data_IF_855053675837
#
_entry.id   IF_855053675837
#
_cell.length_a   1.000
_cell.length_b   1.000
_cell.length_c   1.000
_cell.angle_alpha   90.00
_cell.angle_beta   90.00
_cell.angle_gamma   90.00
#
_symmetry.space_group_name_H-M   'P 1'
#
loop_
_entity.id
_entity.type
_entity.pdbx_description
1 polymer ?
#
# COMPACT_ATOMS: atom_id res chain seq x y z
N UNK A 1 32.08 -12.53 2.90
CA UNK A 1 31.93 -13.94 2.44
C UNK A 1 31.00 -13.70 1.82
N UNK A 2 31.26 -14.00 0.54
CA UNK A 2 30.90 -14.20 -0.86
C UNK A 2 30.01 -15.72 -1.01
N UNK A 3 28.38 -14.87 -0.77
CA UNK A 3 27.68 -15.71 -0.45
C UNK A 3 26.80 -16.25 -2.02
N UNK A 4 27.12 -18.11 -1.89
CA UNK A 4 27.20 -18.54 -3.00
C UNK A 4 26.29 -18.72 -4.04
N UNK A 5 26.65 -18.29 -5.45
CA UNK A 5 25.75 -18.32 -6.51
C UNK A 5 24.42 -19.38 -6.02
N UNK A 6 24.69 -20.57 -5.51
CA UNK A 6 23.59 -21.19 -6.05
C UNK A 6 22.35 -21.08 -4.68
N UNK A 7 22.65 -20.36 -3.29
CA UNK A 7 21.97 -19.92 -2.60
C UNK A 7 20.90 -19.11 -3.32
N UNK A 8 21.59 -17.63 -3.91
CA UNK A 8 21.22 -16.83 -4.65
C UNK A 8 19.77 -17.08 -4.86
N UNK A 9 20.09 -18.05 -6.40
CA UNK A 9 19.12 -18.51 -7.57
C UNK A 9 17.81 -18.86 -6.59
N UNK A 10 18.34 -19.70 -5.69
CA UNK A 10 16.90 -20.06 -4.83
C UNK A 10 16.40 -19.68 -4.32
N UNK A 11 16.78 -18.64 -3.35
CA UNK A 11 16.18 -17.49 -2.56
C UNK A 11 15.21 -16.56 -3.88
N UNK A 12 16.10 -16.20 -5.03
CA UNK A 12 15.54 -15.56 -5.65
C UNK A 12 14.05 -16.37 -5.93
N UNK A 13 14.03 -17.75 -6.20
CA UNK A 13 12.66 -18.15 -6.83
C UNK A 13 12.13 -18.44 -5.92
N UNK A 14 12.05 -18.54 -4.58
CA UNK A 14 11.22 -19.04 -3.51
C UNK A 14 10.65 -17.58 -2.95
N UNK A 15 11.56 -16.72 -3.08
CA UNK A 15 10.61 -15.27 -2.97
C UNK A 15 9.37 -14.56 -4.09
N UNK A 16 10.16 -15.17 -5.35
CA UNK A 16 8.94 -14.80 -6.53
C UNK A 16 7.88 -15.70 -6.36
N UNK A 17 7.82 -17.05 -6.19
CA UNK A 17 6.88 -18.09 -5.71
C UNK A 17 6.48 -17.67 -4.58
N UNK A 18 6.79 -16.79 -3.40
CA UNK A 18 5.66 -16.17 -2.97
C UNK A 18 5.33 -15.33 -3.46
N UNK A 19 5.51 -14.70 -4.06
CA UNK A 19 4.69 -13.27 -3.83
C UNK A 19 3.82 -13.63 -4.58
N UNK A 20 4.22 -14.60 -5.89
CA UNK A 20 2.67 -14.90 -6.87
C UNK A 20 1.79 -16.04 -6.02
N UNK A 21 2.20 -16.34 -5.06
CA UNK A 21 1.55 -17.57 -4.22
C UNK A 21 0.20 -16.89 -3.95
N UNK A 22 -0.66 -18.04 -3.59
CA UNK A 22 -2.33 -17.62 -3.28
C UNK A 22 -2.62 -17.07 -1.82
N UNK A 23 -1.71 -16.52 -1.01
CA UNK A 23 -1.51 -16.26 0.23
C UNK A 23 -2.30 -14.84 0.68
N UNK A 24 -2.69 -14.51 1.97
CA UNK A 24 -3.30 -12.92 2.10
C UNK A 24 -1.98 -11.98 1.37
N UNK A 25 -2.29 -10.80 1.19
CA UNK A 25 -1.67 -9.62 0.60
C UNK A 25 -0.43 -9.43 2.38
N UNK A 26 -1.30 -9.54 3.05
CA UNK A 26 -0.27 -9.22 4.29
C UNK A 26 0.85 -10.27 5.20
N UNK A 27 0.51 -11.25 4.74
CA UNK A 27 1.27 -12.64 5.02
C UNK A 27 2.62 -12.55 4.18
N UNK A 28 2.23 -12.68 2.85
CA UNK A 28 3.17 -12.48 1.89
C UNK A 28 4.12 -10.98 2.05
N UNK A 29 3.99 -9.97 2.82
CA UNK A 29 4.69 -8.51 2.62
C UNK A 29 5.74 -9.02 4.02
N UNK A 30 5.30 -9.65 5.18
CA UNK A 30 5.20 -9.73 6.35
C UNK A 30 6.37 -11.01 6.45
N UNK A 31 6.26 -12.19 5.64
CA UNK A 31 6.75 -13.15 5.24
C UNK A 31 8.40 -12.76 4.01
N UNK A 32 7.96 -11.88 3.17
CA UNK A 32 9.16 -11.40 2.52
C UNK A 32 10.30 -10.93 3.17
N UNK A 33 9.36 -9.62 3.96
CA UNK A 33 10.29 -8.86 5.10
C UNK A 33 11.40 -9.78 5.31
N UNK A 34 10.78 -11.00 6.26
CA UNK A 34 11.76 -11.99 6.93
C UNK A 34 12.58 -12.33 5.98
N UNK A 35 12.31 -12.83 5.04
CA UNK A 35 13.39 -13.72 4.33
C UNK A 35 14.54 -12.71 3.39
N UNK A 36 14.18 -11.52 3.62
CA UNK A 36 14.88 -10.61 2.92
C UNK A 36 16.14 -10.08 4.26
N UNK A 37 15.89 -10.14 5.62
CA UNK A 37 16.18 -9.78 6.47
C UNK A 37 17.11 -11.21 6.70
N UNK A 38 16.64 -12.44 6.75
CA UNK A 38 17.57 -13.59 7.12
C UNK A 38 18.24 -13.87 5.65
N UNK A 39 18.05 -13.44 4.97
CA UNK A 39 18.91 -13.82 4.15
C UNK A 39 20.12 -13.06 3.15
N UNK A 40 20.17 -11.62 4.00
CA UNK A 40 20.88 -11.04 3.92
C UNK A 40 21.81 -10.64 5.37
N UNK A 41 20.97 -11.01 6.63
CA UNK A 41 21.93 -10.94 7.39
C UNK A 41 21.34 -9.41 8.55
N UNK A 42 20.18 -8.57 8.09
CA UNK A 42 20.04 -7.27 8.80
C UNK A 42 18.82 -8.13 9.91
N UNK A 43 19.25 -7.13 11.02
CA UNK A 43 18.72 -7.58 11.98
C UNK A 43 16.95 -6.94 11.94
N UNK A 44 16.62 -6.38 11.06
CA UNK A 44 15.49 -5.66 10.95
C UNK A 44 14.89 -4.98 9.67
N UNK A 45 13.81 -5.46 9.55
CA UNK A 45 13.02 -4.86 8.09
C UNK A 45 11.50 -3.86 8.63
N UNK A 46 11.11 -2.80 7.66
CA UNK A 46 9.94 -2.23 8.12
C UNK A 46 9.37 -1.43 7.17
N UNK A 47 8.20 -1.46 6.97
CA UNK A 47 7.15 -0.38 6.56
C UNK A 47 6.87 0.22 6.85
N UNK A 48 6.59 1.74 6.33
CA UNK A 48 5.86 3.00 6.32
C UNK A 48 5.46 3.55 5.64
N UNK A 49 4.21 4.00 5.73
CA UNK A 49 3.16 4.63 4.72
C UNK A 49 2.35 5.61 5.16
N UNK A 50 2.06 6.60 4.22
CA UNK A 50 2.09 7.75 4.37
C UNK A 50 0.47 7.92 4.57
N UNK A 51 -0.55 9.11 5.67
CA UNK A 51 -1.40 8.72 5.53
C UNK A 51 -2.15 9.92 4.87
N UNK A 52 -1.30 10.65 3.58
CA UNK A 52 -1.38 11.47 2.87
C UNK A 52 -1.25 13.11 2.89
N UNK A 53 -1.13 13.03 3.68
CA UNK A 53 -1.23 14.56 4.37
C UNK A 53 0.05 15.20 5.00
N UNK A 54 0.26 14.79 6.48
CA UNK A 54 1.64 15.06 6.92
C UNK A 54 2.30 14.40 7.57
N UNK A 55 2.29 12.81 7.74
CA UNK A 55 2.82 11.92 8.47
C UNK A 55 3.00 10.69 7.70
N UNK A 56 4.48 9.80 7.85
CA UNK A 56 4.36 8.60 7.50
C UNK A 56 4.18 8.12 9.08
N UNK A 57 3.74 6.99 8.72
CA UNK A 57 3.45 6.05 9.96
C UNK A 57 3.70 4.44 9.91
N UNK A 58 4.82 3.68 11.12
CA UNK A 58 5.19 2.45 10.82
C UNK A 58 3.39 1.54 10.49
N UNK A 59 4.00 0.82 9.79
CA UNK A 59 2.99 -0.40 9.52
C UNK A 59 2.95 -1.58 9.68
N UNK A 60 4.18 -1.75 9.34
CA UNK A 60 4.75 -3.44 9.49
C UNK A 60 6.34 -3.49 9.86
N UNK A 61 7.03 -4.22 10.98
CA UNK A 61 8.35 -4.20 11.76
C UNK A 61 8.08 -6.07 11.37
N UNK A 62 9.23 -6.34 11.00
CA UNK A 62 10.10 -8.16 11.26
C UNK A 62 11.14 -7.85 12.06
N UNK A 63 11.68 -9.09 12.89
CA UNK A 63 12.79 -8.83 13.39
C UNK A 63 13.03 -8.53 15.00
N UNK A 64 14.38 -7.99 15.79
CA UNK A 64 14.54 -7.37 16.45
C UNK A 64 13.79 -6.16 17.03
N UNK A 65 12.90 -6.24 18.15
CA UNK A 65 11.77 -5.29 18.60
C UNK A 65 12.53 -3.78 19.62
N UNK A 66 13.66 -3.70 19.55
CA UNK A 66 14.19 -2.59 20.40
C UNK A 66 13.62 -1.04 19.89
N UNK A 67 13.29 -0.67 20.65
CA UNK A 67 12.23 0.24 20.35
C UNK A 67 12.81 1.81 19.54
N UNK A 68 13.30 1.99 18.49
CA UNK A 68 14.05 2.46 17.82
C UNK A 68 13.53 2.70 16.73
N UNK A 69 12.83 2.30 16.07
CA UNK A 69 11.81 2.60 15.18
C UNK A 69 10.49 3.29 15.00
N UNK A 70 10.59 4.72 14.97
CA UNK A 70 9.40 5.89 15.82
C UNK A 70 7.93 5.44 15.33
N UNK A 71 7.09 5.49 15.87
CA UNK A 71 5.62 5.29 15.25
C UNK A 71 5.26 5.85 14.19
N UNK A 72 5.91 7.26 14.69
CA UNK A 72 5.36 7.83 12.90
C UNK A 72 6.43 9.31 12.68
N UNK A 73 6.74 9.48 12.07
CA UNK A 73 7.56 11.21 11.04
C UNK A 73 7.03 11.48 10.54
N UNK A 74 7.39 13.43 10.60
CA UNK A 74 6.58 14.22 9.47
C UNK A 74 7.41 14.04 8.16
N UNK A 75 6.57 14.03 6.98
CA UNK A 75 6.86 14.21 5.51
C UNK A 75 8.18 14.96 5.37
N UNK A 76 7.50 16.46 6.28
CA UNK A 76 8.92 17.17 6.22
C UNK A 76 10.22 17.07 6.71
N UNK A 77 10.44 15.94 7.79
CA UNK A 77 11.63 15.56 7.98
C UNK A 77 12.36 14.82 7.23
N UNK A 78 11.65 13.73 6.34
CA UNK A 78 12.52 13.28 4.92
C UNK A 78 12.78 14.04 4.17
N UNK A 79 12.20 15.46 3.82
CA UNK A 79 12.15 15.92 2.68
C UNK A 79 13.43 17.39 2.41
N UNK A 80 14.07 17.10 3.46
CA UNK A 80 15.16 18.83 4.00
C UNK A 80 16.24 18.20 3.85
N UNK A 81 16.60 16.98 3.92
CA UNK A 81 18.49 16.32 3.34
C UNK A 81 18.63 14.96 2.68
N UNK A 82 17.42 14.03 3.04
CA UNK A 82 17.98 12.71 2.74
C UNK A 82 17.04 12.52 1.66
N UNK A 83 15.66 12.70 1.56
CA UNK A 83 14.61 12.26 0.90
C UNK A 83 14.77 12.92 -0.76
N UNK A 84 15.46 14.13 -0.83
CA UNK A 84 16.01 14.23 -2.95
C UNK A 84 17.18 13.29 -2.45
N UNK A 85 17.27 12.60 -2.20
CA UNK A 85 18.35 11.89 -2.46
C UNK A 85 17.77 10.66 -2.66
N UNK A 86 17.21 10.15 -1.99
CA UNK A 86 15.96 8.88 -1.93
C UNK A 86 15.30 9.17 -3.22
N UNK A 87 14.55 10.12 -3.43
CA UNK A 87 13.78 10.90 -4.36
C UNK A 87 14.25 10.71 -5.68
N UNK A 88 15.52 10.86 -6.00
CA UNK A 88 16.38 10.71 -7.49
C UNK A 88 16.28 9.91 -8.35
N UNK A 89 15.99 8.96 -7.97
CA UNK A 89 16.00 7.55 -9.26
C UNK A 89 15.47 6.14 -8.74
N UNK A 90 13.81 6.13 -8.72
CA UNK A 90 13.47 4.67 -9.01
C UNK A 90 14.38 3.68 -8.00
N UNK A 91 15.61 4.01 -7.72
CA UNK A 91 16.21 2.42 -6.63
C UNK A 91 16.94 2.68 -5.82
N UNK A 92 16.54 1.46 -4.63
CA UNK A 92 16.92 1.37 -3.44
C UNK A 92 18.03 2.48 -2.94
N UNK A 93 18.10 3.38 -1.93
CA UNK A 93 19.06 3.88 -1.18
C UNK A 93 19.75 3.01 -0.14
N UNK A 94 20.96 3.04 -0.61
CA UNK A 94 21.81 2.28 0.18
C UNK A 94 22.82 2.80 1.11
N UNK A 95 23.01 2.58 2.17
CA UNK A 95 24.03 2.81 3.39
C UNK A 95 24.76 2.05 4.10
N UNK A 96 25.99 2.12 4.12
CA UNK A 96 26.81 1.64 5.34
C UNK A 96 28.03 2.07 5.64
N UNK A 97 28.32 1.95 7.14
CA UNK A 97 29.29 2.74 8.10
C UNK A 97 30.77 2.72 7.16
N UNK A 98 30.97 0.96 6.60
CA UNK A 98 32.52 0.79 6.78
C UNK A 98 32.94 0.52 4.49
N UNK A 99 31.94 1.54 4.19
CA UNK A 99 31.54 1.05 2.16
C UNK A 99 31.80 1.82 1.76
N UNK A 100 33.21 2.33 1.26
CA UNK A 100 33.50 3.77 0.04
C UNK A 100 32.86 3.50 -1.74
N UNK A 101 31.32 3.43 -1.35
CA UNK A 101 30.77 3.17 -2.52
C UNK A 101 29.98 4.43 -3.45
N UNK A 102 30.16 4.12 -4.56
CA UNK A 102 29.20 6.33 -5.36
C UNK A 102 28.09 5.60 -4.39
N UNK A 103 27.13 4.62 -3.65
CA UNK A 103 26.02 4.66 -3.45
C UNK A 103 25.90 4.68 -1.97
N UNK A 104 26.83 5.16 -1.09
CA UNK A 104 27.21 5.32 0.08
C UNK A 104 27.26 6.41 0.41
N UNK A 105 25.87 7.27 1.22
CA UNK A 105 25.95 8.24 2.06
C UNK A 105 25.94 8.20 3.74
N UNK A 106 27.32 8.25 4.22
CA UNK A 106 27.81 8.22 5.19
C UNK A 106 26.76 9.02 6.13
N UNK A 107 26.42 10.08 6.10
CA UNK A 107 26.09 11.01 6.99
C UNK A 107 24.14 10.80 7.18
N UNK A 108 23.52 9.99 6.49
CA UNK A 108 22.66 8.99 6.61
C UNK A 108 22.85 7.75 7.44
N UNK A 109 23.78 7.31 7.91
CA UNK A 109 24.32 5.91 8.83
C UNK A 109 24.20 6.38 9.79
N UNK A 110 24.96 7.90 9.97
CA UNK A 110 25.14 8.60 11.16
C UNK A 110 23.88 9.22 12.13
N UNK A 111 22.93 9.83 10.91
CA UNK A 111 21.63 10.60 11.29
C UNK A 111 20.89 9.16 12.09
N UNK A 112 21.01 7.76 11.31
CA UNK A 112 19.57 6.94 11.69
C UNK A 112 20.43 5.98 12.72
N UNK A 113 21.29 6.51 13.49
CA UNK A 113 22.60 5.55 14.10
C UNK A 113 22.61 3.74 13.98
N UNK A 114 22.55 3.93 12.73
CA UNK A 114 22.83 2.23 12.12
C UNK A 114 23.99 1.98 11.58
N UNK A 115 24.40 0.79 11.35
CA UNK A 115 25.49 0.69 10.78
C UNK A 115 25.26 0.14 8.98
N UNK A 116 24.70 -0.56 8.96
CA UNK A 116 23.99 -0.28 7.59
C UNK A 116 21.69 -0.18 7.31
N UNK A 117 21.94 0.63 6.03
CA UNK A 117 20.55 0.84 6.04
C UNK A 117 20.09 0.52 4.06
N UNK A 118 19.27 0.02 4.15
CA UNK A 118 18.57 0.00 2.82
C UNK A 118 17.53 0.58 2.67
N UNK A 119 16.98 1.27 1.99
CA UNK A 119 15.55 1.65 1.86
C UNK A 119 15.30 1.98 0.35
N UNK A 120 13.83 1.57 0.07
CA UNK A 120 13.12 1.87 -1.01
C UNK A 120 11.82 2.44 -0.99
N UNK A 121 11.76 3.74 -1.86
CA UNK A 121 10.30 4.57 -1.90
C UNK A 121 8.86 3.24 -2.40
N UNK A 122 8.14 3.76 -1.63
CA UNK A 122 6.51 2.81 -2.32
C UNK A 122 6.17 3.94 -3.52
N UNK A 123 5.52 3.92 -4.74
CA UNK A 123 4.96 4.93 -5.03
C UNK A 123 3.64 4.32 -5.97
N UNK A 124 2.43 4.87 -6.01
CA UNK A 124 1.40 4.72 -6.86
C UNK A 124 1.55 4.90 -8.25
N UNK A 125 0.54 4.50 -8.38
CA UNK A 125 0.31 4.28 -10.11
C UNK A 125 0.39 6.04 -11.29
N UNK A 126 0.58 6.82 -10.17
CA UNK A 126 0.83 8.25 -10.20
C UNK A 126 2.37 8.89 -10.41
N UNK A 127 3.10 8.36 -9.62
CA UNK A 127 4.37 8.18 -9.17
C UNK A 127 4.56 9.02 -7.52
N UNK A 128 3.33 8.95 -7.07
CA UNK A 128 3.42 9.87 -5.64
C UNK A 128 3.78 9.17 -4.93
N UNK A 129 4.77 9.29 -3.90
CA UNK A 129 5.42 8.62 -2.85
C UNK A 129 4.56 8.33 -1.45
N UNK A 130 3.71 6.87 -1.45
CA UNK A 130 2.97 6.51 -0.71
C UNK A 130 3.43 6.01 0.63
N UNK A 131 4.95 5.29 0.42
CA UNK A 131 5.70 4.75 1.84
C UNK A 131 7.37 4.69 1.46
N UNK A 132 7.43 3.53 2.15
CA UNK A 132 8.95 3.08 2.46
C UNK A 132 9.20 1.96 2.72
N UNK A 133 10.27 0.95 2.27
CA UNK A 133 10.53 -0.04 2.72
C UNK A 133 11.85 -0.30 3.07
N UNK A 134 12.12 -0.54 4.08
CA UNK A 134 13.48 -0.20 4.86
C UNK A 134 13.86 -1.43 5.02
N UNK A 135 15.60 -1.89 5.13
CA UNK A 135 15.95 -2.69 6.50
C UNK A 135 17.08 -2.15 6.51
N UNK A 136 17.47 -2.05 8.26
CA UNK A 136 18.78 -1.63 9.08
C UNK A 136 19.50 -2.95 10.04
N UNK A 137 20.72 -2.17 10.36
CA UNK A 137 21.77 -2.79 11.27
C UNK A 137 21.99 -2.21 11.78
N UNK A 138 22.00 -2.18 13.19
CA UNK A 138 23.05 -1.36 14.12
C UNK A 138 24.45 -1.72 14.83
N UNK A 139 24.54 -2.99 14.21
CA UNK A 139 26.01 -4.00 14.85
C UNK A 139 26.68 -3.89 14.13
N UNK A 140 26.21 -4.56 12.50
CA UNK A 140 26.63 -5.17 11.56
C UNK A 140 26.81 -4.19 10.07
N UNK A 141 28.10 -4.04 9.56
CA UNK A 141 28.03 -3.29 8.26
C UNK A 141 27.66 -4.29 7.03
N UNK A 142 26.63 -4.35 6.76
CA UNK A 142 26.20 -5.52 5.62
C UNK A 142 26.36 -4.65 4.19
N UNK A 143 27.77 -5.36 3.25
CA UNK A 143 27.67 -4.89 2.15
C UNK A 143 27.21 -5.57 1.01
N UNK A 144 26.84 -4.99 -0.10
CA UNK A 144 26.83 -5.51 -0.90
C UNK A 144 27.89 -5.14 -2.01
N UNK A 145 27.24 -6.21 -3.21
CA UNK A 145 28.18 -5.71 -4.37
C UNK A 145 27.13 -5.37 -5.25
N UNK A 146 27.49 -4.48 -6.61
CA UNK A 146 26.80 -3.93 -7.47
C UNK A 146 25.58 -4.90 -8.24
N UNK A 147 26.08 -5.99 -7.83
CA UNK A 147 25.33 -6.83 -8.79
C UNK A 147 24.30 -7.46 -8.56
N UNK A 148 24.18 -7.34 -6.78
CA UNK A 148 23.53 -8.02 -5.26
C UNK A 148 22.27 -6.42 -5.30
N UNK A 149 23.20 -5.07 -5.81
CA UNK A 149 22.52 -4.31 -5.08
C UNK A 149 20.90 -4.35 -6.93
N UNK A 150 22.13 -4.79 -7.91
CA UNK A 150 20.33 -4.82 -8.98
C UNK A 150 19.76 -5.77 -8.44
N UNK A 151 19.72 -6.82 -7.95
CA UNK A 151 18.70 -7.99 -7.71
C UNK A 151 17.78 -6.98 -6.57
N UNK A 152 17.99 -6.33 -5.45
CA UNK A 152 17.52 -5.80 -4.89
C UNK A 152 16.53 -5.12 -5.00
N UNK A 153 17.38 -4.46 -6.12
CA UNK A 153 16.32 -3.74 -6.93
C UNK A 153 15.16 -3.73 -7.07
N UNK A 154 15.15 -5.06 -7.85
CA UNK A 154 14.18 -5.84 -8.74
C UNK A 154 13.25 -6.40 -7.54
N UNK A 155 13.84 -7.07 -6.39
CA UNK A 155 13.08 -7.57 -5.22
C UNK A 155 12.22 -7.08 -4.63
N UNK A 156 12.36 -5.89 -4.04
CA UNK A 156 12.23 -4.55 -3.58
C UNK A 156 11.16 -3.68 -4.24
N UNK A 157 11.55 -4.11 -5.60
CA UNK A 157 10.95 -3.35 -6.65
C UNK A 157 9.27 -4.15 -6.50
N UNK A 158 9.50 -5.23 -7.18
CA UNK A 158 8.31 -6.41 -7.00
C UNK A 158 7.65 -6.29 -5.75
N UNK A 159 8.14 -6.56 -4.32
CA UNK A 159 7.11 -6.18 -2.92
C UNK A 159 6.66 -4.72 -2.87
N UNK A 160 7.15 -3.86 -3.28
CA UNK A 160 6.82 -1.97 -3.11
C UNK A 160 5.77 -2.02 -4.21
N UNK A 161 5.19 -2.95 -5.12
CA UNK A 161 3.98 -2.69 -6.00
C UNK A 161 2.81 -3.69 -5.06
N UNK A 162 3.57 -4.77 -4.83
CA UNK A 162 2.40 -5.58 -3.95
C UNK A 162 1.69 -4.42 -2.94
N UNK A 163 2.73 -3.91 -2.21
CA UNK A 163 2.29 -2.87 -1.13
C UNK A 163 1.26 -1.74 -1.78
N UNK A 164 1.37 -0.97 -2.74
CA UNK A 164 1.31 0.34 -3.60
C UNK A 164 -0.25 -0.80 -3.82
N UNK A 165 -0.48 -1.87 -4.49
CA UNK A 165 -2.01 -2.28 -5.11
C UNK A 165 -2.62 -2.56 -3.44
N UNK A 166 -1.95 -2.86 -2.80
CA UNK A 166 -3.01 -3.40 -0.91
C UNK A 166 -3.27 -1.79 -0.45
N UNK A 167 -2.22 -1.16 -0.60
CA UNK A 167 -2.97 0.29 -0.03
C UNK A 167 -4.56 1.01 -0.75
N UNK A 168 -3.88 0.59 -2.64
CA UNK A 168 -5.04 1.12 -3.06
C UNK A 168 -6.37 1.03 -2.48
N UNK A 169 -6.41 -0.63 -2.39
CA UNK A 169 -7.58 -1.14 -2.40
C UNK A 169 -8.35 -1.00 -1.06
N UNK A 170 -7.33 -0.39 0.03
CA UNK A 170 -7.87 -0.33 1.08
C UNK A 170 -8.07 1.29 0.95
N UNK A 171 -7.85 1.92 0.40
CA UNK A 171 -8.59 3.36 0.29
C UNK A 171 -10.00 3.44 -0.59
N UNK A 172 -9.63 2.70 -1.44
CA UNK A 172 -11.02 2.39 -2.37
C UNK A 172 -12.12 1.77 -1.29
N UNK A 173 -12.12 0.92 -0.16
CA UNK A 173 -12.79 0.50 0.51
C UNK A 173 -13.13 1.37 1.57
N UNK A 174 -12.22 1.86 2.40
CA UNK A 174 -12.46 2.98 3.35
C UNK A 174 -13.29 4.09 2.69
N UNK A 175 -13.35 4.45 1.59
CA UNK A 175 -13.43 5.59 0.81
C UNK A 175 -14.92 4.94 0.87
N UNK A 176 -15.35 4.03 0.07
CA UNK A 176 -16.21 3.73 0.09
C UNK A 176 -17.51 3.54 1.38
N UNK A 177 -16.62 2.97 2.29
CA UNK A 177 -17.72 3.22 3.46
C UNK A 177 -18.01 4.38 4.35
N UNK A 178 -16.86 5.54 4.10
CA UNK A 178 -16.96 6.51 4.32
C UNK A 178 -18.17 7.58 3.67
N UNK A 179 -18.96 7.18 2.70
CA UNK A 179 -19.76 8.05 1.52
C UNK A 179 -20.81 7.12 2.04
N UNK A 180 -20.87 5.64 2.34
CA UNK A 180 -22.03 4.76 2.58
C UNK A 180 -22.47 5.30 4.37
N UNK A 181 -21.33 5.81 4.89
CA UNK A 181 -21.61 6.09 6.28
C UNK A 181 -22.30 7.96 6.32
N UNK A 182 -21.61 8.57 5.52
CA UNK A 182 -22.30 10.12 5.35
C UNK A 182 -23.59 10.08 4.59
N UNK A 183 -23.96 9.35 3.57
CA UNK A 183 -25.23 8.94 3.24
C UNK A 183 -25.91 8.20 3.83
N UNK A 184 -26.22 7.61 4.96
CA UNK A 184 -26.74 6.92 5.94
C UNK A 184 -27.47 8.08 7.11
N UNK A 185 -26.23 8.91 7.53
CA UNK A 185 -26.63 9.78 8.52
C UNK A 185 -27.13 11.08 7.93
N UNK A 186 -27.50 11.14 6.19
CA UNK A 186 -28.02 12.59 5.93
C UNK A 186 -29.53 12.98 6.21
N UNK A 187 -30.09 11.81 7.09
CA UNK A 187 -31.52 11.57 7.14
C UNK A 187 -32.15 12.33 6.00
N UNK A 188 -32.06 12.31 4.54
CA UNK A 188 -32.82 11.99 4.02
C UNK A 188 -32.64 10.87 2.94
N UNK A 189 -33.90 10.01 1.90
CA UNK A 189 -33.57 8.81 1.18
C UNK A 189 -32.80 9.48 0.00
N UNK A 190 -32.01 8.44 0.00
CA UNK A 190 -31.17 8.74 -0.81
C UNK A 190 -30.90 7.10 -1.54
N UNK A 191 -30.92 7.01 -3.32
CA UNK A 191 -30.84 6.32 -4.12
C UNK A 191 -30.07 7.13 -5.22
N UNK A 192 -29.43 5.87 -5.85
CA UNK A 192 -28.58 6.11 -7.38
C UNK A 192 -28.86 4.83 -7.85
N UNK A 193 -29.34 5.08 -9.64
CA UNK A 193 -29.55 4.01 -10.23
C UNK A 193 -28.82 4.58 -11.47
N UNK A 194 -28.65 3.19 -12.25
CA UNK A 194 -27.52 3.35 -13.66
C UNK A 194 -28.85 4.70 -14.91
N UNK A 195 -28.06 5.32 -15.76
CA UNK A 195 -28.56 6.63 -16.06
C UNK A 195 -28.84 5.63 -17.54
N UNK A 196 -28.74 4.60 -17.51
CA UNK A 196 -28.59 3.90 -19.60
C UNK A 196 -29.46 2.67 -19.03
N UNK A 197 -29.42 1.93 -17.53
CA UNK A 197 -30.50 0.48 -17.51
C UNK A 197 -31.16 0.54 -16.71
N UNK A 198 -31.11 2.01 -15.82
CA UNK A 198 -32.39 1.81 -14.74
C UNK A 198 -31.83 0.81 -13.07
N UNK A 199 -30.61 0.30 -13.32
CA UNK A 199 -30.38 -0.93 -12.29
C UNK A 199 -30.59 0.13 -11.13
N UNK A 200 -30.84 -0.64 -10.15
CA UNK A 200 -30.57 0.28 -8.64
C UNK A 200 -28.94 -0.32 -8.14
N UNK A 201 -28.47 1.17 -8.33
CA UNK A 201 -26.71 1.18 -8.49
C UNK A 201 -26.49 1.15 -6.41
N UNK A 202 -27.26 1.96 -5.59
CA UNK A 202 -27.13 2.46 -4.32
C UNK A 202 -28.80 2.68 -4.38
N UNK A 203 -28.59 2.45 -2.19
CA UNK A 203 -29.78 3.06 -1.31
C UNK A 203 -29.50 2.98 -0.40
N UNK A 204 -29.69 3.82 0.43
CA UNK A 204 -29.05 4.58 1.67
C UNK A 204 -30.00 3.31 3.14
N UNK A 205 -29.48 3.39 4.27
CA UNK A 205 -30.55 2.71 5.17
C UNK A 205 -32.22 3.45 5.20
N UNK A 206 -32.02 5.01 4.94
CA UNK A 206 -33.45 5.35 5.28
C UNK A 206 -34.37 5.37 3.97
N UNK A 207 -33.66 5.52 2.57
CA UNK A 207 -34.14 4.56 1.87
C UNK A 207 -34.67 3.36 1.77
N UNK A 208 -33.98 2.65 2.27
CA UNK A 208 -34.61 1.27 2.50
C UNK A 208 -35.66 1.18 3.46
N UNK A 209 -35.45 1.37 4.69
CA UNK A 209 -36.58 1.30 5.86
C UNK A 209 -37.80 0.88 5.57
N UNK A 210 -38.49 1.50 4.52
CA UNK A 210 -40.20 1.60 3.90
C UNK A 210 -40.14 -0.11 3.40
N UNK A 211 -38.66 -0.57 3.05
CA UNK A 211 -38.95 -1.66 2.24
C UNK A 211 -38.65 -3.11 2.89
N UNK A 212 -38.09 -2.60 4.18
CA UNK A 212 -37.18 -3.90 4.94
C UNK A 212 -35.89 -3.81 5.09
N UNK A 213 -35.59 -3.72 3.61
CA UNK A 213 -33.92 -4.27 3.92
C UNK A 213 -33.32 -3.39 2.47
N UNK A 214 -32.08 -3.07 2.62
CA UNK A 214 -30.87 -2.80 1.29
C UNK A 214 -31.06 -3.68 0.38
N UNK A 215 -30.80 -5.15 0.72
CA UNK A 215 -31.35 -6.47 -0.68
C UNK A 215 -32.51 -6.31 -1.57
N UNK A 216 -33.52 -5.29 -0.39
CA UNK A 216 -35.03 -5.16 -1.81
C UNK A 216 -34.36 -4.60 -3.11
N UNK A 217 -33.51 -3.70 -3.01
CA UNK A 217 -33.20 -3.06 -4.33
C UNK A 217 -32.09 -3.56 -5.16
N UNK A 218 -31.21 -4.90 -4.14
CA UNK A 218 -30.18 -5.73 -5.35
C UNK A 218 -30.90 -6.15 -6.40
N UNK A 219 -30.23 -6.07 -7.68
CA UNK A 219 -30.32 -6.59 -8.97
C UNK A 219 -31.69 -6.35 -9.58
N UNK A 220 -32.39 -5.05 -9.29
CA UNK A 220 -33.82 -4.17 -9.32
C UNK A 220 -33.43 -3.08 -10.69
N UNK A 221 -34.58 -2.87 -11.17
CA UNK A 221 -34.89 -1.54 -11.98
C UNK A 221 -35.46 -0.75 -10.77
N UNK A 222 -35.06 0.58 -11.19
CA UNK A 222 -35.38 1.75 -10.08
C UNK A 222 -37.51 1.55 -10.04
N UNK A 223 -37.89 1.01 -11.17
CA UNK A 223 -39.84 1.09 -10.65
C UNK A 223 -39.77 -0.36 -10.58
N UNK A 224 -39.15 -0.98 -10.49
CA UNK A 224 -39.47 -2.53 -9.65
C UNK A 224 -39.30 -2.27 -8.33
N UNK A 225 -38.12 -1.50 -7.69
CA UNK A 225 -37.76 -1.63 -6.34
C UNK A 225 -38.63 -0.28 -5.46
N UNK A 226 -39.33 0.39 -6.50
CA UNK A 226 -39.85 1.76 -6.25
C UNK A 226 -41.32 1.24 -6.05
N UNK A 227 -42.21 0.84 -7.21
CA UNK A 227 -43.51 0.83 -7.47
C UNK A 227 -44.19 -0.67 -7.59
N UNK A 228 -44.64 -1.12 -6.48
CA UNK A 228 -45.12 -2.54 -6.94
C UNK A 228 -45.66 -2.95 -8.04
N UNK A 229 -46.53 -2.67 -9.02
CA UNK A 229 -47.13 -2.29 -10.39
C UNK A 229 -46.76 -2.02 -11.26
N UNK A 230 -45.17 -1.15 -11.26
CA UNK A 230 -45.13 -0.77 -12.46
C UNK A 230 -44.07 -2.14 -13.13
N UNK A 231 -44.17 -2.29 -14.53
CA UNK A 231 -43.73 -3.27 -15.00
C UNK A 231 -42.53 -2.34 -16.19
N UNK A 232 -42.75 -0.96 -16.34
CA UNK A 232 -41.13 -0.78 -16.82
C UNK A 232 -41.34 1.15 -16.99
N UNK A 233 -40.91 1.55 -17.61
CA UNK A 233 -40.01 3.22 -17.25
C UNK A 233 -41.14 3.95 -17.00
N UNK A 234 -40.82 4.96 -15.97
CA UNK A 234 -41.86 5.68 -15.10
C UNK A 234 -42.13 6.62 -16.74
N UNK A 235 -43.49 7.37 -16.61
CA UNK A 235 -43.84 8.47 -17.17
C UNK A 235 -43.03 9.93 -16.92
N UNK A 236 -42.89 9.96 -15.68
CA UNK A 236 -42.21 11.18 -14.84
C UNK A 236 -40.89 10.69 -14.69
N UNK A 237 -40.22 10.14 -15.32
CA UNK A 237 -38.44 9.63 -15.06
C UNK A 237 -37.96 10.89 -15.50
N UNK A 238 -36.92 11.28 -14.26
CA UNK A 238 -36.46 12.10 -14.25
C UNK A 238 -35.64 12.09 -15.17
N UNK A 239 -35.00 10.77 -15.63
CA UNK A 239 -34.06 10.89 -17.29
C UNK A 239 -34.66 11.69 -18.75
N UNK A 240 -35.97 11.80 -18.51
CA UNK A 240 -36.51 12.39 -19.74
C UNK A 240 -36.71 13.87 -19.99
N UNK A 241 -36.42 14.81 -18.81
CA UNK A 241 -35.68 15.91 -18.63
C UNK A 241 -34.56 16.37 -19.02
N UNK A 242 -33.48 15.19 -19.35
CA UNK A 242 -32.02 15.73 -19.04
C UNK A 242 -31.77 15.30 -20.72
N UNK A 243 -32.36 15.09 -21.84
CA UNK A 243 -31.89 15.32 -23.22
C UNK A 243 -32.19 16.48 -23.42
#
# INVERSE_FOLDING_TARGET
MTREKENYNAFLLHFLERLNGCESIEKKITESLTDICEYYGFKRGFIYQTDGFRYFYLKETVGNSDNILRQRFEISEMTNQHAARINGKNKPFYACKNQNTSWNDVDIVDFYKVDSLLIRQIQDSEGKIIGFIGFGDREHAISFTDEELQVIHLILGSLSKEIAVREYKEREVRASKTLSSIMNNMGVDIYVNSFDSHDMLYANESMAAPYGDIEHFEGKKCWQALYKDKTGECEFCPKKTFD
#
